data_IF_917980792329
#
_entry.id   IF_917980792329
#
_cell.length_a   1.000
_cell.length_b   1.000
_cell.length_c   1.000
_cell.angle_alpha   90.00
_cell.angle_beta   90.00
_cell.angle_gamma   90.00
#
_symmetry.space_group_name_H-M   'P 1'
#
loop_
_entity.id
_entity.type
_entity.pdbx_description
1 polymer ?
#
# COMPACT_ATOMS: atom_id res chain seq x y z
N UNK A 1 -5.25 3.97 -9.49
CA UNK A 1 -4.03 2.39 -9.57
C UNK A 1 -3.74 2.33 -8.19
N UNK A 2 -3.80 1.21 -7.65
CA UNK A 2 -3.16 0.87 -5.91
C UNK A 2 -2.15 0.21 -6.47
N UNK A 3 -1.32 0.10 -5.29
CA UNK A 3 0.32 -0.42 -5.71
C UNK A 3 0.14 -2.41 -5.61
N UNK A 4 -1.43 -2.51 -4.64
CA UNK A 4 -1.86 -4.09 -4.98
C UNK A 4 -2.04 -4.40 -6.09
N UNK A 5 -2.68 -3.75 -6.98
CA UNK A 5 -2.96 -3.84 -8.54
C UNK A 5 -1.89 -3.67 -9.53
N UNK A 6 -1.23 -3.40 -9.08
CA UNK A 6 0.34 -3.27 -9.58
C UNK A 6 0.75 -4.45 -9.44
N UNK A 7 1.29 -4.61 -8.43
CA UNK A 7 2.11 -5.85 -7.88
C UNK A 7 1.26 -7.43 -8.94
N UNK A 8 -0.22 -7.10 -8.83
CA UNK A 8 -1.14 -8.30 -9.74
C UNK A 8 -0.78 -8.31 -11.20
N UNK A 9 -0.32 -7.79 -11.65
CA UNK A 9 0.11 -7.05 -13.06
C UNK A 9 0.94 -7.75 -13.49
N UNK A 10 1.94 -7.06 -12.73
CA UNK A 10 3.36 -7.11 -12.53
C UNK A 10 3.93 -9.21 -12.60
N UNK A 11 2.88 -9.86 -11.57
CA UNK A 11 3.16 -11.29 -11.57
C UNK A 11 2.75 -12.01 -12.89
N UNK A 12 1.59 -11.55 -13.37
CA UNK A 12 1.20 -11.62 -14.75
C UNK A 12 1.77 -11.87 -15.39
N UNK A 13 2.42 -10.38 -15.67
CA UNK A 13 3.57 -9.78 -16.64
C UNK A 13 4.78 -10.99 -16.36
N UNK A 14 5.23 -11.14 -15.39
CA UNK A 14 6.41 -12.37 -15.37
C UNK A 14 6.50 -13.65 -15.73
N UNK A 15 5.22 -13.66 -15.93
CA UNK A 15 5.00 -15.27 -16.42
C UNK A 15 5.11 -15.45 -18.00
N UNK A 16 4.91 -14.45 -18.57
CA UNK A 16 4.99 -14.06 -20.25
C UNK A 16 6.04 -13.29 -20.67
N UNK A 17 6.96 -13.06 -19.62
CA UNK A 17 7.78 -12.19 -20.44
C UNK A 17 9.24 -12.89 -20.47
N UNK A 18 10.09 -12.36 -20.90
CA UNK A 18 11.74 -12.72 -21.61
C UNK A 18 12.28 -13.26 -20.50
N UNK A 19 13.06 -14.11 -20.23
CA UNK A 19 13.85 -14.44 -18.93
C UNK A 19 14.86 -13.27 -18.68
N UNK A 20 15.81 -12.07 -19.47
CA UNK A 20 16.37 -11.36 -19.39
C UNK A 20 15.26 -9.86 -18.79
N UNK A 21 13.66 -9.60 -18.71
CA UNK A 21 13.13 -9.03 -18.13
C UNK A 21 12.54 -9.84 -16.70
N UNK A 22 12.99 -11.00 -16.41
CA UNK A 22 12.38 -11.53 -14.97
C UNK A 22 13.08 -10.65 -13.76
N UNK A 23 14.47 -10.06 -13.96
CA UNK A 23 15.09 -9.78 -12.57
C UNK A 23 14.50 -8.38 -12.66
N UNK A 24 14.41 -6.79 -13.55
CA UNK A 24 13.56 -6.01 -13.61
C UNK A 24 11.79 -6.18 -12.77
N UNK A 25 11.23 -7.18 -13.78
CA UNK A 25 9.82 -7.28 -13.00
C UNK A 25 10.02 -7.65 -11.09
N UNK A 26 11.07 -8.62 -10.98
CA UNK A 26 10.83 -8.85 -9.75
C UNK A 26 11.42 -7.51 -9.01
N UNK A 27 12.36 -7.03 -9.36
CA UNK A 27 12.36 -5.86 -8.95
C UNK A 27 11.59 -4.95 -8.43
N UNK A 28 10.55 -4.44 -9.57
CA UNK A 28 9.65 -3.64 -9.46
C UNK A 28 8.54 -4.56 -8.72
N UNK A 29 8.24 -5.32 -8.90
CA UNK A 29 7.33 -5.97 -7.40
C UNK A 29 7.97 -5.94 -5.95
N UNK A 30 8.79 -6.13 -5.84
CA UNK A 30 9.46 -5.48 -4.46
C UNK A 30 9.35 -4.24 -3.95
N UNK A 31 9.95 -3.33 -5.38
CA UNK A 31 9.61 -2.12 -4.73
C UNK A 31 8.29 -1.51 -4.34
N UNK A 32 7.31 -1.41 -5.59
CA UNK A 32 5.82 -1.75 -5.12
C UNK A 32 5.24 -2.48 -3.70
N UNK A 33 5.72 -3.57 -3.39
CA UNK A 33 5.25 -3.98 -2.06
C UNK A 33 5.82 -3.38 -0.63
N UNK A 34 7.02 -2.72 -1.15
CA UNK A 34 7.56 -1.75 0.00
C UNK A 34 6.59 -0.75 0.12
N UNK A 35 6.34 -0.31 -0.90
CA UNK A 35 5.13 0.95 -0.75
C UNK A 35 3.51 0.78 -0.60
N UNK A 36 3.23 -0.55 -0.95
CA UNK A 36 2.46 -0.71 -0.64
C UNK A 36 1.59 -0.91 0.89
N UNK A 37 3.12 -1.14 1.52
CA UNK A 37 3.06 -1.55 3.40
C UNK A 37 3.21 -0.21 3.73
N UNK A 38 4.15 0.80 3.40
CA UNK A 38 3.92 2.19 3.96
C UNK A 38 2.71 2.28 3.73
N UNK A 39 1.72 2.42 2.50
CA UNK A 39 0.91 3.18 2.54
C UNK A 39 -0.19 2.55 3.22
N UNK A 40 -0.35 1.57 3.75
CA UNK A 40 -1.23 0.59 4.54
C UNK A 40 -0.57 1.32 5.94
N UNK A 41 0.12 1.52 6.62
CA UNK A 41 0.77 1.92 7.93
C UNK A 41 0.19 3.32 7.86
N UNK A 42 0.35 4.68 6.42
CA UNK A 42 -0.28 5.86 6.88
C UNK A 42 -1.83 5.66 7.03
N UNK A 43 -2.48 5.05 6.60
CA UNK A 43 -3.53 4.55 6.57
C UNK A 43 -4.10 4.74 7.88
N UNK A 44 -3.87 3.39 8.31
CA UNK A 44 -3.23 2.89 10.05
C UNK A 44 -3.15 4.00 10.53
N UNK A 45 -2.62 4.49 10.44
CA UNK A 45 -1.59 5.75 11.01
C UNK A 45 -3.08 6.80 11.20
N UNK A 46 -3.70 7.38 10.05
CA UNK A 46 -4.53 8.61 9.96
C UNK A 46 -5.75 7.84 10.28
N UNK A 47 -5.91 6.29 10.71
CA UNK A 47 -7.33 6.15 11.49
C UNK A 47 -7.13 6.06 12.95
N UNK A 48 -6.22 6.40 13.24
CA UNK A 48 -5.52 6.07 14.99
C UNK A 48 -5.45 7.60 15.12
N UNK A 49 -5.75 8.80 14.58
CA UNK A 49 -5.82 9.62 15.31
C UNK A 49 -6.89 9.99 16.02
N UNK A 50 -6.91 9.69 17.69
CA UNK A 50 -8.25 9.86 18.19
C UNK A 50 -8.67 11.14 17.87
N UNK A 51 -9.99 11.46 17.07
CA UNK A 51 -10.91 12.47 17.09
C UNK A 51 -11.17 12.88 18.64
N UNK A 52 -10.48 13.61 19.53
CA UNK A 52 -10.59 13.92 20.88
C UNK A 52 -10.63 16.01 20.60
N UNK A 53 -11.27 16.91 20.94
CA UNK A 53 -11.72 17.37 21.81
C UNK A 53 -13.41 16.99 22.85
N UNK A 54 -12.64 16.76 23.84
CA UNK A 54 -14.33 16.92 24.95
C UNK A 54 -15.61 17.69 24.87
N UNK A 55 -16.18 17.42 24.09
CA UNK A 55 -17.74 18.03 24.05
C UNK A 55 -17.88 18.15 25.65
N UNK A 56 -17.50 18.73 26.40
CA UNK A 56 -17.44 19.22 27.42
C UNK A 56 -19.87 19.53 28.21
N UNK A 57 -20.07 18.09 28.53
CA UNK A 57 -21.83 18.25 28.80
C UNK A 57 -21.88 19.20 30.13
N UNK A 58 -22.01 20.35 29.68
CA UNK A 58 -22.75 20.83 30.24
C UNK A 58 -24.29 20.97 31.16
N UNK A 59 -24.60 20.58 31.90
CA UNK A 59 -25.72 20.08 32.83
C UNK A 59 -26.26 21.49 32.76
N UNK A 60 -27.89 21.22 32.31
CA UNK A 60 -28.74 22.38 33.52
C UNK A 60 -29.76 22.00 34.40
#
# INVERSE_FOLDING_TARGET
MTAHQAIKELKQVRQYCTASAIPAIDYAIQVLQGLAEREKKLEEEKKHQPCGPAAEKIPD
#
